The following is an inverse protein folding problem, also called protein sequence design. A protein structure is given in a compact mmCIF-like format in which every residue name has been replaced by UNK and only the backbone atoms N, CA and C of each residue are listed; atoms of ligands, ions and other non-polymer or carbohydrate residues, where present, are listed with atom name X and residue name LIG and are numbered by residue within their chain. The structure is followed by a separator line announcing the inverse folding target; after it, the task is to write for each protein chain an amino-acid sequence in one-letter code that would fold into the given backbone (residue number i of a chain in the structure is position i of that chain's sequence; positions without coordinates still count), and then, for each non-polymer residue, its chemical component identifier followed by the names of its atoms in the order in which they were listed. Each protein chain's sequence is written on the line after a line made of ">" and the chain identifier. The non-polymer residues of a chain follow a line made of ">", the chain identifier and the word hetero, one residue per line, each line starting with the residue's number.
data_IF_942051775369
#
_entry.id   IF_942051775369
#
_cell.length_a   1.000
_cell.length_b   1.000
_cell.length_c   1.000
_cell.angle_alpha   90.00
_cell.angle_beta   90.00
_cell.angle_gamma   90.00
#
_symmetry.space_group_name_H-M   'P 1'
#
loop_
_entity.id
_entity.type
_entity.pdbx_description
1 polymer ?
#
# COMPACT_ATOMS: atom_id res chain seq x y z
N UNK A 1 -16.99 28.99 -28.29
CA UNK A 1 -17.65 27.20 -27.62
C UNK A 1 -16.57 26.98 -27.09
N UNK A 2 -16.62 26.98 -25.47
CA UNK A 2 -15.58 26.09 -25.03
C UNK A 2 -16.36 24.93 -24.76
N UNK A 3 -15.30 23.60 -25.70
CA UNK A 3 -15.91 22.75 -25.26
C UNK A 3 -15.57 22.03 -23.61
N UNK A 4 -16.66 21.50 -23.38
CA UNK A 4 -16.65 21.27 -21.80
C UNK A 4 -15.86 19.89 -21.66
N UNK A 5 -14.55 19.61 -22.12
CA UNK A 5 -13.64 18.32 -22.09
C UNK A 5 -13.51 17.59 -20.87
N UNK A 6 -14.31 17.11 -20.45
CA UNK A 6 -14.81 16.19 -19.29
C UNK A 6 -13.97 15.13 -19.42
N UNK A 7 -12.80 14.56 -20.01
CA UNK A 7 -11.84 14.16 -20.36
C UNK A 7 -10.63 14.66 -19.56
N UNK A 8 -10.27 15.86 -20.07
CA UNK A 8 -9.21 16.46 -19.90
C UNK A 8 -9.24 17.14 -17.86
N UNK A 9 -10.37 16.96 -17.95
CA UNK A 9 -10.59 17.53 -16.45
C UNK A 9 -10.36 16.32 -15.49
N UNK A 10 -10.92 14.79 -16.14
CA UNK A 10 -10.53 13.40 -14.94
C UNK A 10 -9.04 13.46 -15.09
N UNK A 11 -8.61 13.06 -16.73
CA UNK A 11 -7.16 13.31 -16.86
C UNK A 11 -6.19 13.85 -15.67
N UNK A 12 -6.49 15.41 -15.35
CA UNK A 12 -5.74 16.07 -14.45
C UNK A 12 -6.22 15.71 -12.97
N UNK A 13 -7.59 15.31 -13.02
CA UNK A 13 -7.22 14.60 -11.18
C UNK A 13 -7.53 13.49 -10.87
N UNK A 14 -7.28 12.43 -11.93
CA UNK A 14 -6.33 11.03 -12.00
C UNK A 14 -5.24 11.43 -11.86
N UNK A 15 -4.14 12.27 -12.37
CA UNK A 15 -2.83 12.79 -12.07
C UNK A 15 -2.53 13.20 -10.84
N UNK A 16 -3.05 14.30 -10.32
CA UNK A 16 -3.25 15.25 -9.24
C UNK A 16 -3.10 13.86 -8.37
N UNK A 17 -4.41 12.89 -8.13
CA UNK A 17 -4.61 11.87 -7.39
C UNK A 17 -3.30 10.73 -7.11
N UNK A 18 -2.87 10.30 -8.37
CA UNK A 18 -1.81 9.50 -8.84
C UNK A 18 -0.43 10.43 -7.69
N UNK A 19 0.07 11.27 -7.48
CA UNK A 19 0.93 12.40 -7.05
C UNK A 19 0.68 12.49 -5.59
N UNK A 20 -0.85 12.09 -5.34
CA UNK A 20 -1.02 12.12 -3.74
C UNK A 20 -1.14 10.96 -2.97
N UNK A 21 -1.28 9.69 -3.84
CA UNK A 21 -0.51 8.21 -3.81
C UNK A 21 0.43 7.96 -3.36
N UNK A 22 1.45 8.21 -4.54
CA UNK A 22 2.90 8.62 -4.58
C UNK A 22 3.50 9.17 -3.31
N UNK A 23 3.11 10.33 -2.36
CA UNK A 23 3.00 10.91 -1.27
C UNK A 23 2.62 10.28 -0.10
N UNK A 24 1.16 9.16 -0.48
CA UNK A 24 1.07 9.38 1.07
C UNK A 24 1.92 7.56 1.30
N UNK A 25 2.54 7.07 -0.10
CA UNK A 25 3.04 5.74 0.21
C UNK A 25 4.21 6.15 0.84
N UNK A 26 4.85 7.27 0.47
CA UNK A 26 6.19 7.54 0.98
C UNK A 26 6.22 7.79 2.58
N UNK A 27 4.96 8.61 2.61
CA UNK A 27 4.90 8.76 4.01
C UNK A 27 5.13 7.34 5.17
N UNK A 28 4.15 6.53 4.77
CA UNK A 28 3.63 4.83 5.07
C UNK A 28 5.57 4.54 5.32
N UNK A 29 6.17 4.74 4.31
CA UNK A 29 7.40 3.58 4.38
C UNK A 29 8.22 4.57 5.36
N UNK A 30 8.20 5.78 5.10
CA UNK A 30 9.07 6.78 6.52
C UNK A 30 9.25 6.25 7.49
N UNK A 31 7.80 6.52 7.93
CA UNK A 31 7.44 5.82 8.78
C UNK A 31 7.59 4.50 9.65
N UNK A 32 7.32 3.89 8.67
CA UNK A 32 7.74 2.32 8.73
C UNK A 32 9.28 2.14 9.43
N UNK A 33 9.86 2.67 8.65
CA UNK A 33 11.40 2.82 8.28
C UNK A 33 11.81 3.12 9.87
N UNK A 34 10.99 4.29 10.73
CA UNK A 34 11.52 5.33 11.83
C UNK A 34 11.12 3.76 12.79
N UNK A 35 9.90 3.46 12.98
CA UNK A 35 9.18 2.25 14.42
C UNK A 35 9.85 1.08 14.02
N UNK A 36 9.99 0.69 12.89
CA UNK A 36 10.27 -0.83 12.57
C UNK A 36 11.91 -1.41 12.46
N UNK A 37 12.75 -0.15 12.40
CA UNK A 37 13.96 0.04 11.93
C UNK A 37 14.25 -0.22 10.75
N UNK A 38 15.22 -0.44 10.05
CA UNK A 38 15.47 -0.63 8.43
C UNK A 38 15.22 -1.71 7.64
N UNK A 39 15.50 -3.00 8.51
CA UNK A 39 15.72 -4.16 7.69
C UNK A 39 13.75 -4.33 7.59
N UNK A 40 13.12 -4.04 8.65
CA UNK A 40 11.56 -4.62 8.80
C UNK A 40 11.24 -3.70 7.76
N UNK A 41 11.45 -2.64 7.97
CA UNK A 41 10.37 -0.91 7.10
C UNK A 41 10.69 -1.10 5.78
N UNK A 42 12.47 -1.57 5.06
CA UNK A 42 12.69 -2.05 3.73
C UNK A 42 11.39 -2.77 3.46
N UNK A 43 11.18 -3.89 4.17
CA UNK A 43 10.71 -5.37 3.67
C UNK A 43 9.41 -5.15 3.26
N UNK A 44 8.41 -4.11 5.02
CA UNK A 44 7.05 -3.99 4.56
C UNK A 44 7.14 -3.07 3.46
N UNK A 45 7.69 -1.88 2.90
CA UNK A 45 7.96 -1.14 2.11
C UNK A 45 7.86 -1.35 0.60
N UNK A 46 8.38 -2.26 0.79
CA UNK A 46 8.74 -3.98 -0.79
C UNK A 46 7.56 -4.18 -0.80
N UNK A 47 6.89 -4.98 0.12
CA UNK A 47 5.27 -5.19 0.02
C UNK A 47 4.04 -4.46 -0.41
N UNK A 48 4.40 -3.32 0.06
CA UNK A 48 3.25 -2.39 -0.03
C UNK A 48 3.33 -1.89 -1.77
N UNK A 49 4.79 -1.60 -2.06
CA UNK A 49 5.09 -1.09 -3.43
C UNK A 49 4.54 -2.15 -4.23
N UNK A 50 4.76 -3.83 -4.18
CA UNK A 50 4.87 -4.96 -5.23
C UNK A 50 3.43 -4.78 -5.35
N UNK A 51 2.35 -4.52 -3.95
CA UNK A 51 0.83 -4.46 -3.97
C UNK A 51 0.50 -3.87 -4.72
N UNK A 52 0.46 -2.77 -4.61
CA UNK A 52 0.62 -1.73 -5.62
C UNK A 52 0.69 -1.82 -7.13
N UNK A 53 1.77 -1.96 -7.85
CA UNK A 53 1.77 -2.11 -9.11
C UNK A 53 1.31 -3.57 -9.29
N UNK A 54 1.31 -4.80 -8.52
CA UNK A 54 0.57 -5.84 -9.07
C UNK A 54 -1.54 -5.38 -9.13
N UNK A 55 -1.77 -4.16 -8.53
CA UNK A 55 -3.32 -3.95 -8.64
C UNK A 55 -3.01 -3.06 -9.82
N UNK A 56 -2.31 -2.20 -10.34
CA UNK A 56 -2.27 -1.81 -11.48
C UNK A 56 -2.45 -2.49 -12.49
N UNK A 57 -1.50 -3.81 -12.38
CA UNK A 57 -1.02 -4.67 -13.70
C UNK A 57 -2.47 -5.73 -13.67
N UNK A 58 -3.31 -5.54 -12.46
CA UNK A 58 -4.43 -6.45 -12.36
C UNK A 58 -5.37 -5.90 -13.47
N UNK A 59 -5.43 -4.47 -13.03
CA UNK A 59 -6.26 -3.60 -13.65
C UNK A 59 -6.51 -3.34 -14.96
N UNK A 60 -5.20 -3.30 -15.54
CA UNK A 60 -5.02 -3.18 -16.70
C UNK A 60 -5.18 -4.06 -18.04
N UNK A 61 -4.89 -5.33 -17.13
CA UNK A 61 -5.37 -7.15 -17.50
C UNK A 61 -6.81 -7.01 -17.86
N UNK A 62 -7.65 -6.59 -16.28
CA UNK A 62 -9.10 -6.56 -16.75
C UNK A 62 -9.87 -5.53 -17.54
N UNK A 63 -9.44 -4.42 -17.85
CA UNK A 63 -9.67 -3.45 -18.75
C UNK A 63 -10.25 -2.17 -18.17
N UNK A 64 -9.73 -2.13 -16.34
CA UNK A 64 -10.61 -1.05 -15.32
C UNK A 64 -9.86 -0.55 -15.57
N UNK A 65 -10.62 0.78 -15.78
CA UNK A 65 -9.90 2.49 -15.96
C UNK A 65 -9.68 3.05 -14.45
N UNK A 66 -8.81 3.79 -14.60
CA UNK A 66 -8.58 4.32 -13.19
C UNK A 66 -9.24 5.38 -13.02
N UNK A 67 -10.36 5.78 -12.05
CA UNK A 67 -10.63 6.98 -12.08
C UNK A 67 -10.63 6.97 -10.56
N UNK A 68 -11.41 8.53 -10.17
CA UNK A 68 -11.28 8.79 -9.12
C UNK A 68 -12.05 8.30 -7.83
N UNK A 69 -12.96 7.13 -8.06
CA UNK A 69 -13.65 6.23 -7.75
C UNK A 69 -12.85 4.68 -7.46
N UNK A 70 -12.39 4.21 -8.12
CA UNK A 70 -11.22 2.88 -8.09
C UNK A 70 -10.15 3.72 -7.48
N UNK A 71 -9.45 4.92 -7.74
CA UNK A 71 -8.26 5.27 -6.91
C UNK A 71 -8.40 5.29 -5.59
N UNK A 72 -9.75 5.77 -5.31
CA UNK A 72 -10.64 6.10 -3.54
C UNK A 72 -10.76 4.39 -2.95
N UNK A 73 -10.97 3.72 -3.81
CA UNK A 73 -11.37 2.23 -3.31
C UNK A 73 -9.82 1.32 -2.88
N UNK A 74 -9.09 1.87 -4.14
CA UNK A 74 -7.21 1.66 -3.90
C UNK A 74 -6.80 1.85 -2.54
N UNK A 75 -7.28 3.06 -2.26
CA UNK A 75 -6.56 4.12 -0.76
C UNK A 75 -7.16 3.04 0.37
N UNK A 76 -8.38 2.73 0.24
CA UNK A 76 -9.07 2.01 1.28
C UNK A 76 -8.44 0.71 1.60
N UNK A 77 -8.40 -0.19 0.32
CA UNK A 77 -7.95 -1.53 -0.01
C UNK A 77 -6.76 -1.72 0.93
N UNK A 78 -5.40 -0.62 0.51
CA UNK A 78 -4.48 -0.54 0.68
C UNK A 78 -3.95 -0.24 2.14
N UNK A 79 -5.09 0.57 2.75
CA UNK A 79 -5.06 0.63 4.15
C UNK A 79 -4.89 -0.41 5.16
N UNK A 80 -6.36 -1.25 4.82
CA UNK A 80 -6.79 -2.20 4.97
C UNK A 80 -5.41 -3.51 5.13
N UNK A 81 -4.71 -3.94 3.70
CA UNK A 81 -4.10 -4.60 3.60
C UNK A 81 -2.89 -4.45 4.42
N UNK A 82 -2.22 -3.10 3.96
CA UNK A 82 -1.16 -3.01 4.87
C UNK A 82 -1.01 -3.01 6.49
N UNK A 83 -2.04 -2.59 7.30
CA UNK A 83 -2.13 -2.28 8.60
C UNK A 83 -2.14 -3.94 8.99
N UNK A 84 -2.78 -4.70 8.42
CA UNK A 84 -2.56 -6.26 8.91
C UNK A 84 -1.46 -6.68 8.81
N UNK A 85 -0.54 -6.22 7.77
CA UNK A 85 0.17 -7.03 7.13
C UNK A 85 1.44 -6.31 8.56
N UNK A 86 1.41 -5.09 9.09
CA UNK A 86 2.27 -4.44 9.90
C UNK A 86 1.67 -5.23 10.91
N UNK A 87 0.39 -5.46 11.74
CA UNK A 87 0.29 -6.03 12.88
C UNK A 87 0.68 -7.52 12.89
N UNK A 88 0.77 -8.55 11.76
CA UNK A 88 1.49 -9.72 11.41
C UNK A 88 2.65 -9.65 11.74
N UNK A 89 3.52 -8.74 11.11
CA UNK A 89 4.73 -8.63 11.04
C UNK A 89 5.47 -8.56 12.44
N UNK A 90 5.24 -7.25 12.96
CA UNK A 90 5.68 -7.31 14.49
C UNK A 90 5.58 -7.60 15.43
N UNK A 91 4.11 -8.06 15.39
CA UNK A 91 3.54 -9.48 16.28
C UNK A 91 4.52 -11.20 16.10
N UNK A 92 5.36 -10.97 14.85
CA UNK A 92 6.39 -12.09 14.68
C UNK A 92 7.48 -11.30 15.42
N UNK A 93 8.32 -10.31 15.07
CA UNK A 93 8.95 -9.72 15.45
C UNK A 93 8.65 -9.79 17.12
N UNK A 94 8.13 -9.43 17.97
CA UNK A 94 7.60 -9.48 19.38
C UNK A 94 7.84 -10.78 20.01
N UNK A 95 7.37 -12.16 18.99
CA UNK A 95 7.26 -13.30 19.49
C UNK A 95 8.71 -13.74 19.40
N UNK A 96 9.25 -13.76 18.78
CA UNK A 96 10.91 -14.00 18.06
C UNK A 96 11.53 -13.36 19.75
N UNK A 97 11.48 -11.88 20.15
CA UNK A 97 11.80 -11.17 21.08
C UNK A 97 11.72 -11.38 22.73
N UNK A 98 10.37 -12.39 22.69
CA UNK A 98 10.27 -12.86 23.49
C UNK A 98 10.36 -14.63 24.01
N UNK A 99 11.23 -14.86 22.57
CA UNK A 99 12.01 -16.56 23.12
C UNK A 99 11.80 -16.96 22.33
N UNK A 100 10.58 -17.09 21.33
CA UNK A 100 9.79 -17.93 20.19
C UNK A 100 10.52 -18.40 19.11
N UNK A 101 10.91 -19.75 18.95
CA UNK A 101 11.46 -19.88 17.00
C UNK A 101 10.89 -19.15 16.07
N UNK A 102 11.17 -18.64 15.36
CA UNK A 102 10.42 -18.11 13.99
C UNK A 102 9.22 -18.94 13.41
N UNK A 103 9.04 -20.04 13.60
CA UNK A 103 7.85 -21.15 13.11
C UNK A 103 6.76 -20.58 14.01
N UNK A 104 7.34 -20.74 15.24
CA UNK A 104 6.13 -20.76 16.45
C UNK A 104 5.96 -19.72 16.40
N UNK A 105 6.61 -18.36 16.34
CA UNK A 105 5.99 -16.96 16.41
C UNK A 105 5.51 -16.51 15.25
N UNK A 106 5.53 -17.03 13.41
CA UNK A 106 4.46 -17.22 13.11
C UNK A 106 3.19 -17.73 13.10
N UNK A 107 3.55 -19.37 13.74
CA UNK A 107 2.11 -19.80 13.83
C UNK A 107 1.52 -19.70 15.01
N UNK A 108 1.52 -18.71 15.75
CA UNK A 108 0.97 -18.02 16.91
C UNK A 108 -0.04 -16.68 16.72
N UNK A 109 0.74 -16.54 15.63
CA UNK A 109 0.05 -14.65 15.15
C UNK A 109 -0.94 -15.11 13.89
N UNK A 110 -0.64 -15.97 12.94
CA UNK A 110 -1.88 -16.40 11.85
C UNK A 110 -2.23 -17.45 12.31
#
# INVERSE_FOLDING_TARGET
>A
NVIYDQGAIVDKAVSGFIINLAQSVAIVILVLLVFMGLKSGVLMGAVLTITILGTFIVMNVFGIQLQNVSLGALIIALGMLVDNAIVVTEGIIIGIRKGLSRKEAASRIV
#
